data_IF_447494546271
#
_entry.id   IF_447494546271
#
_cell.length_a   1.000
_cell.length_b   1.000
_cell.length_c   1.000
_cell.angle_alpha   90.00
_cell.angle_beta   90.00
_cell.angle_gamma   90.00
#
_symmetry.space_group_name_H-M   'P 1'
#
loop_
_entity.id
_entity.type
_entity.pdbx_description
1 polymer ?
#
# COMPACT_ATOMS: atom_id res chain seq x y z
N UNK A 1 -70.17 -2.65 -38.36
CA UNK A 1 -68.67 -1.88 -38.84
C UNK A 1 -68.29 -1.22 -37.27
N UNK A 2 -67.40 -2.30 -36.88
CA UNK A 2 -66.77 -1.30 -35.46
C UNK A 2 -66.02 -2.91 -34.82
N UNK A 3 -65.42 -3.72 -35.49
CA UNK A 3 -64.25 -4.94 -34.79
C UNK A 3 -62.75 -4.21 -34.80
N UNK A 4 -62.51 -3.25 -35.41
CA UNK A 4 -61.04 -3.03 -35.24
C UNK A 4 -60.26 -2.43 -34.21
N UNK A 5 -61.11 -1.60 -33.24
CA UNK A 5 -60.38 -1.01 -31.99
C UNK A 5 -59.74 -1.87 -31.03
N UNK A 6 -59.83 -2.91 -30.95
CA UNK A 6 -59.51 -3.84 -29.74
C UNK A 6 -58.12 -4.35 -30.36
N UNK A 7 -58.41 -4.85 -31.54
CA UNK A 7 -56.50 -5.23 -32.17
C UNK A 7 -55.74 -4.14 -32.12
N UNK A 8 -56.03 -2.60 -32.10
CA UNK A 8 -54.76 -1.95 -32.24
C UNK A 8 -54.94 -1.50 -30.59
N UNK A 9 -55.65 -1.42 -29.73
CA UNK A 9 -55.35 -1.49 -27.93
C UNK A 9 -54.52 -2.42 -27.51
N UNK A 10 -54.50 -3.89 -28.25
CA UNK A 10 -53.66 -4.68 -27.60
C UNK A 10 -52.39 -4.76 -28.37
N UNK A 11 -51.65 -4.80 -29.44
CA UNK A 11 -50.87 -4.22 -30.24
C UNK A 11 -50.13 -3.07 -29.70
N UNK A 12 -50.92 -1.92 -29.21
CA UNK A 12 -50.21 -0.93 -28.07
C UNK A 12 -49.25 -1.33 -27.27
N UNK A 13 -50.60 -2.06 -26.42
CA UNK A 13 -50.27 -2.77 -24.61
C UNK A 13 -48.89 -3.70 -25.20
N UNK A 14 -49.06 -4.47 -26.15
CA UNK A 14 -47.37 -5.71 -26.30
C UNK A 14 -46.18 -4.14 -26.77
N UNK A 15 -46.25 -3.00 -27.41
CA UNK A 15 -45.39 -2.14 -27.88
C UNK A 15 -44.73 -1.51 -26.88
N UNK A 16 -45.73 -1.54 -25.97
CA UNK A 16 -45.06 -0.60 -24.29
C UNK A 16 -44.69 -1.71 -23.77
N UNK A 17 -44.83 -2.58 -23.75
CA UNK A 17 -44.68 -4.06 -22.77
C UNK A 17 -43.00 -4.14 -23.63
N UNK A 18 -42.95 -3.97 -24.56
CA UNK A 18 -41.61 -4.39 -25.21
C UNK A 18 -40.63 -3.45 -24.90
N UNK A 19 -41.50 -2.07 -25.12
CA UNK A 19 -40.61 -0.41 -25.02
C UNK A 19 -40.26 -0.72 -23.20
N UNK A 20 -40.91 -0.82 -22.21
CA UNK A 20 -40.58 -0.73 -21.28
C UNK A 20 -39.63 -1.75 -20.95
N UNK A 21 -40.21 -3.25 -21.30
CA UNK A 21 -38.61 -4.38 -20.58
C UNK A 21 -37.38 -4.20 -21.15
N UNK A 22 -37.45 -3.73 -22.81
CA UNK A 22 -36.50 -3.17 -23.44
C UNK A 22 -35.19 -2.12 -22.97
N UNK A 23 -36.44 -1.04 -22.29
CA UNK A 23 -35.53 0.20 -21.51
C UNK A 23 -35.01 -0.71 -20.02
N UNK A 24 -35.65 -1.42 -19.34
CA UNK A 24 -35.48 -2.11 -18.05
C UNK A 24 -34.11 -3.06 -18.71
N UNK A 25 -34.33 -3.64 -19.52
CA UNK A 25 -32.71 -4.54 -20.11
C UNK A 25 -31.76 -3.60 -20.30
N UNK A 26 -31.69 -2.57 -21.16
CA UNK A 26 -31.07 -1.92 -21.98
C UNK A 26 -29.83 -0.76 -20.28
N UNK A 27 -31.04 -0.65 -19.54
CA UNK A 27 -30.23 -0.32 -18.24
C UNK A 27 -29.75 -0.72 -17.66
N UNK A 28 -29.99 -2.42 -17.58
CA UNK A 28 -29.15 -3.54 -16.52
C UNK A 28 -28.20 -3.60 -17.25
N UNK A 29 -27.87 -3.55 -18.60
CA UNK A 29 -26.69 -3.88 -19.33
C UNK A 29 -25.72 -2.57 -18.57
N UNK A 30 -26.41 -1.03 -19.24
CA UNK A 30 -25.69 -0.31 -18.60
C UNK A 30 -24.60 0.08 -17.32
N UNK A 31 -25.56 -0.29 -16.54
CA UNK A 31 -25.51 -0.45 -14.89
C UNK A 31 -24.20 -1.81 -15.38
N UNK A 32 -24.46 -2.70 -15.78
CA UNK A 32 -23.28 -4.09 -15.23
C UNK A 32 -22.08 -3.92 -16.28
N UNK A 33 -22.02 -3.01 -17.41
CA UNK A 33 -20.72 -2.02 -17.77
C UNK A 33 -20.07 -1.69 -17.00
N UNK A 34 -21.12 -0.21 -16.03
CA UNK A 34 -20.31 0.48 -15.55
C UNK A 34 -20.31 0.36 -14.59
N UNK A 35 -20.59 -1.16 -13.48
CA UNK A 35 -19.75 -1.64 -12.23
C UNK A 35 -18.58 -2.32 -13.31
N UNK A 36 -18.64 -2.87 -13.92
CA UNK A 36 -17.29 -3.33 -14.23
C UNK A 36 -16.18 -2.72 -14.75
N UNK A 37 -16.46 -1.52 -15.13
CA UNK A 37 -15.45 -0.74 -15.77
C UNK A 37 -15.15 -0.04 -14.47
N UNK A 38 -15.71 0.25 -13.26
CA UNK A 38 -15.13 0.92 -11.75
C UNK A 38 -14.44 0.01 -11.48
N UNK A 39 -15.07 -1.45 -11.67
CA UNK A 39 -13.93 -2.42 -10.79
C UNK A 39 -12.46 -2.54 -11.43
N UNK A 40 -12.20 -2.44 -12.67
CA UNK A 40 -11.31 -2.49 -13.56
C UNK A 40 -10.52 -1.53 -13.08
N UNK A 41 -11.17 -0.22 -13.10
CA UNK A 41 -10.20 1.17 -12.79
C UNK A 41 -9.80 1.50 -11.26
N UNK A 42 -10.24 0.79 -10.20
CA UNK A 42 -9.92 0.17 -9.27
C UNK A 42 -8.80 -0.60 -8.81
N UNK A 43 -8.83 -1.77 -9.90
CA UNK A 43 -7.66 -2.65 -9.80
C UNK A 43 -6.37 -1.99 -10.73
N UNK A 44 -6.89 -1.02 -11.46
CA UNK A 44 -5.59 -0.38 -12.23
C UNK A 44 -4.83 0.75 -11.25
N UNK A 45 -5.64 1.88 -10.66
CA UNK A 45 -5.68 2.59 -9.41
C UNK A 45 -4.66 2.01 -8.23
N UNK A 46 -4.81 0.76 -8.11
CA UNK A 46 -4.30 -0.29 -6.81
C UNK A 46 -3.24 0.06 -7.24
N UNK A 47 -3.02 -0.73 -8.78
CA UNK A 47 -0.84 -1.03 -9.21
C UNK A 47 -0.67 -0.25 -9.23
N UNK A 48 -1.68 0.84 -8.94
CA UNK A 48 0.06 2.07 -9.40
C UNK A 48 0.07 2.03 -7.96
N UNK A 49 -0.60 2.25 -6.94
CA UNK A 49 -0.73 2.74 -5.59
C UNK A 49 0.36 2.19 -4.90
N UNK A 50 -0.23 0.01 -5.17
CA UNK A 50 1.32 -0.73 -5.15
C UNK A 50 2.32 -0.38 -5.86
N UNK A 51 2.61 -0.19 -6.61
CA UNK A 51 4.16 0.22 -7.40
C UNK A 51 4.50 1.48 -6.71
N UNK A 52 4.16 2.47 -6.13
CA UNK A 52 4.29 3.58 -5.51
C UNK A 52 4.57 3.04 -4.47
N UNK A 53 4.06 2.18 -3.49
CA UNK A 53 4.52 1.69 -2.40
C UNK A 53 6.13 0.87 -2.23
N UNK A 54 5.91 0.23 -3.37
CA UNK A 54 7.43 -0.55 -3.72
C UNK A 54 8.32 0.30 -3.92
N UNK A 55 8.29 1.44 -4.64
CA UNK A 55 9.07 2.39 -5.24
C UNK A 55 9.93 2.67 -3.92
N UNK A 56 9.33 3.32 -2.58
CA UNK A 56 9.48 3.88 -1.91
C UNK A 56 10.20 3.00 -0.88
N UNK A 57 9.31 1.60 -0.68
CA UNK A 57 10.04 0.54 -0.06
C UNK A 57 11.24 0.37 -0.06
N UNK A 58 11.67 0.12 -1.48
CA UNK A 58 13.28 -0.04 -1.83
C UNK A 58 14.26 1.41 -1.71
N UNK A 59 13.74 2.03 -2.14
CA UNK A 59 14.53 3.82 -1.47
C UNK A 59 15.04 3.45 -0.13
N UNK A 60 13.74 3.21 0.66
CA UNK A 60 14.28 3.76 1.99
C UNK A 60 14.81 1.80 2.13
N UNK A 61 14.63 1.02 1.84
CA UNK A 61 15.79 -0.29 1.97
C UNK A 61 17.14 -0.22 1.88
N UNK A 62 17.68 0.57 0.26
CA UNK A 62 18.68 0.74 -0.05
C UNK A 62 19.77 1.74 1.17
N UNK A 63 18.67 2.75 1.48
CA UNK A 63 19.36 3.92 2.66
C UNK A 63 19.53 3.43 3.52
N UNK A 64 18.77 2.15 4.38
CA UNK A 64 19.31 1.27 5.64
C UNK A 64 20.67 0.59 5.18
N UNK A 65 20.41 -0.27 4.22
CA UNK A 65 21.42 -1.25 3.86
C UNK A 65 22.72 -0.15 3.77
N UNK A 66 22.47 0.91 2.51
CA UNK A 66 23.97 1.72 2.79
C UNK A 66 24.33 2.11 4.14
N UNK A 67 23.27 2.51 5.33
CA UNK A 67 24.33 3.10 6.48
C UNK A 67 24.83 1.67 7.81
N UNK A 68 23.74 0.67 7.21
CA UNK A 68 23.73 -0.58 7.97
C UNK A 68 25.77 -1.21 7.57
N UNK A 69 25.81 -0.70 6.25
CA UNK A 69 27.08 -1.25 5.80
C UNK A 69 28.39 -0.44 6.30
N UNK A 70 28.02 1.38 6.24
CA UNK A 70 28.97 1.84 6.93
C UNK A 70 29.23 1.35 7.95
N UNK A 71 28.32 1.70 9.25
CA UNK A 71 28.60 1.28 10.67
C UNK A 71 29.42 -0.36 10.46
N UNK A 72 28.53 -1.24 10.01
CA UNK A 72 29.26 -2.63 10.18
C UNK A 72 30.70 -2.24 9.63
N UNK A 73 31.33 -1.73 8.41
CA UNK A 73 33.08 -1.68 8.58
C UNK A 73 33.39 -1.06 9.29
N UNK A 74 32.95 0.49 10.03
CA UNK A 74 33.96 1.01 11.07
C UNK A 74 33.84 0.45 12.02
N UNK A 75 32.71 -0.76 12.46
CA UNK A 75 32.55 -1.30 13.78
C UNK A 75 34.28 -2.46 13.80
N UNK A 76 34.10 -3.09 12.45
CA UNK A 76 34.93 -4.17 11.78
C UNK A 76 36.78 -3.46 11.82
N UNK A 77 36.40 -2.45 11.71
CA UNK A 77 38.03 -1.42 11.78
C UNK A 77 38.39 -0.63 13.26
N UNK A 78 37.60 -0.77 13.99
CA UNK A 78 37.61 -0.10 15.40
C UNK A 78 37.57 1.22 15.00
N UNK A 79 36.57 1.51 14.21
CA UNK A 79 36.63 3.10 14.07
C UNK A 79 35.32 4.09 14.74
N UNK A 80 35.25 4.83 15.44
CA UNK A 80 34.32 5.48 15.98
C UNK A 80 33.70 6.53 15.11
N UNK A 81 32.55 6.14 14.39
CA UNK A 81 31.67 6.38 13.62
C UNK A 81 30.62 7.49 14.73
N UNK A 82 30.47 8.98 14.47
CA UNK A 82 29.27 9.77 15.17
C UNK A 82 27.97 8.61 15.01
N UNK A 83 27.06 8.63 15.82
CA UNK A 83 26.00 8.25 15.15
C UNK A 83 24.96 9.71 15.08
N UNK A 84 24.15 8.96 13.49
CA UNK A 84 23.68 10.22 12.93
C UNK A 84 22.42 10.09 12.97
N UNK A 85 21.57 11.26 12.70
CA UNK A 85 20.08 11.36 12.05
C UNK A 85 20.04 10.98 10.46
N UNK A 86 19.31 10.43 9.95
CA UNK A 86 19.18 10.27 7.98
C UNK A 86 17.86 11.09 8.18
N UNK A 87 17.68 12.45 8.03
CA UNK A 87 16.27 13.22 7.96
C UNK A 87 15.73 12.35 6.71
N UNK A 88 16.51 11.37 5.63
CA UNK A 88 16.20 10.44 4.23
C UNK A 88 15.02 8.97 5.07
N UNK A 89 15.53 9.33 5.84
CA UNK A 89 15.07 7.74 6.22
C UNK A 89 13.26 8.13 7.15
N UNK A 90 12.21 8.39 5.83
CA UNK A 90 11.33 8.77 6.02
C UNK A 90 10.07 7.47 5.29
N UNK A 91 8.99 6.81 5.97
CA UNK A 91 8.30 5.99 5.50
C UNK A 91 6.78 6.70 5.04
N UNK A 92 6.48 7.78 4.89
CA UNK A 92 5.21 8.53 5.34
C UNK A 92 4.80 7.98 3.91
N UNK A 93 3.40 7.06 3.55
CA UNK A 93 2.58 6.70 2.31
C UNK A 93 1.16 7.11 2.53
N UNK A 94 0.65 8.01 1.65
CA UNK A 94 -0.71 8.10 1.35
C UNK A 94 -1.05 6.93 0.78
N UNK A 95 -1.90 6.41 1.25
CA UNK A 95 -2.89 5.12 0.39
C UNK A 95 -4.42 5.38 -0.29
N UNK A 96 -4.97 6.35 -0.64
CA UNK A 96 -6.27 6.83 -1.01
C UNK A 96 -6.95 5.57 -2.05
N UNK A 97 -6.08 4.97 -2.23
CA UNK A 97 -6.90 3.99 -3.10
C UNK A 97 -7.45 2.78 -2.45
N UNK A 98 -6.09 2.38 -1.06
CA UNK A 98 -6.51 1.38 -0.33
C UNK A 98 -8.11 2.08 0.65
N UNK A 99 -7.84 3.38 0.67
CA UNK A 99 -8.59 4.13 1.69
C UNK A 99 -9.89 4.17 1.05
N UNK A 100 -10.38 3.62 -0.19
CA UNK A 100 -11.44 4.29 -0.93
C UNK A 100 -12.15 2.72 -1.51
N UNK A 101 -11.27 1.44 -0.93
CA UNK A 101 -11.72 -0.12 -0.91
C UNK A 101 -12.83 -0.12 0.44
N UNK A 102 -12.85 1.03 1.23
CA UNK A 102 -13.90 0.83 2.22
C UNK A 102 -14.83 2.13 2.73
N UNK A 103 -15.16 2.55 1.30
CA UNK A 103 -15.91 3.61 0.90
C UNK A 103 -17.50 2.39 0.42
N UNK A 104 -18.43 2.89 1.26
CA UNK A 104 -19.78 2.31 1.27
C UNK A 104 -20.22 1.51 -0.46
N UNK A 105 -19.73 2.63 -1.38
CA UNK A 105 -20.02 2.15 -2.69
C UNK A 105 -19.39 1.39 -3.80
N UNK A 106 -18.18 1.08 -3.22
CA UNK A 106 -16.84 0.19 -3.85
C UNK A 106 -16.83 -1.06 -3.48
N UNK A 107 -17.58 -1.41 -1.89
CA UNK A 107 -17.59 -2.56 -1.56
C UNK A 107 -18.42 -3.35 -1.80
N UNK A 108 -19.67 -3.09 -2.36
CA UNK A 108 -20.37 -4.53 -3.54
C UNK A 108 -20.33 -4.94 -4.47
N UNK A 109 -18.92 -3.97 -5.37
CA UNK A 109 -17.85 -4.71 -6.55
C UNK A 109 -17.06 -5.39 -5.89
N UNK A 110 -16.00 -5.43 -5.30
CA UNK A 110 -15.05 -6.16 -4.91
C UNK A 110 -15.26 -7.10 -4.17
N UNK A 111 -14.60 -8.47 -4.46
CA UNK A 111 -14.61 -9.53 -3.57
C UNK A 111 -14.14 -9.73 -1.86
N UNK A 112 -14.58 -10.04 -1.22
CA UNK A 112 -14.70 -10.11 0.16
C UNK A 112 -12.87 -10.16 0.63
N UNK A 113 -12.59 -11.24 0.00
CA UNK A 113 -11.61 -12.03 0.24
C UNK A 113 -10.31 -10.73 0.27
N UNK A 114 -10.53 -10.19 -1.01
CA UNK A 114 -9.39 -9.22 -1.41
C UNK A 114 -9.10 -8.18 -0.87
N UNK A 115 -10.34 -7.63 -0.45
CA UNK A 115 -10.76 -6.53 0.75
C UNK A 115 -10.03 -7.24 2.01
N UNK A 116 -10.31 -8.18 2.52
CA UNK A 116 -9.37 -8.93 3.64
C UNK A 116 -7.94 -8.44 3.68
N UNK A 117 -7.22 -8.79 2.63
CA UNK A 117 -6.08 -8.47 1.99
C UNK A 117 -5.43 -7.32 2.14
N UNK A 118 -6.65 -6.23 1.67
CA UNK A 118 -6.03 -5.27 1.78
C UNK A 118 -6.00 -4.04 2.84
N UNK A 119 -6.74 -4.75 3.80
CA UNK A 119 -7.17 -4.37 5.30
C UNK A 119 -5.72 -4.97 5.89
N UNK A 120 -5.36 -6.18 6.04
CA UNK A 120 -4.42 -6.36 6.30
C UNK A 120 -3.15 -6.12 6.23
N UNK A 121 -2.87 -5.53 4.73
CA UNK A 121 -1.78 -4.71 3.98
C UNK A 121 -1.82 -3.38 4.41
N UNK A 122 -2.82 -3.03 4.58
CA UNK A 122 -2.77 -1.59 5.20
C UNK A 122 -2.07 -1.41 6.65
N UNK A 123 -2.56 -2.46 7.62
CA UNK A 123 -2.02 -2.78 9.12
C UNK A 123 -0.46 -2.47 9.12
N UNK A 124 -0.02 -3.37 8.19
CA UNK A 124 1.14 -3.64 8.03
C UNK A 124 2.06 -2.51 8.19
N UNK A 125 1.35 -1.59 6.60
CA UNK A 125 2.57 -0.43 6.44
C UNK A 125 2.40 0.67 7.26
N UNK A 126 1.19 0.81 8.25
CA UNK A 126 0.98 1.64 9.27
C UNK A 126 1.95 0.99 10.51
N UNK A 127 1.94 -0.06 10.55
CA UNK A 127 3.11 -0.80 11.31
C UNK A 127 4.28 -0.60 11.50
N UNK A 128 5.07 -0.66 10.09
CA UNK A 128 5.90 -0.01 9.66
C UNK A 128 6.29 1.25 9.30
N UNK A 129 5.48 2.40 9.06
CA UNK A 129 5.55 3.61 9.11
C UNK A 129 5.60 3.90 10.70
N UNK A 130 4.96 3.72 11.50
CA UNK A 130 5.14 4.05 13.15
C UNK A 130 6.39 3.71 13.74
N UNK A 131 7.20 2.57 12.71
CA UNK A 131 8.29 2.12 13.53
C UNK A 131 9.39 3.02 13.08
N UNK A 132 9.49 2.95 11.81
CA UNK A 132 10.05 4.25 11.32
C UNK A 132 10.10 5.65 11.93
N UNK A 133 8.94 6.13 12.23
CA UNK A 133 8.51 7.05 13.05
C UNK A 133 9.52 7.07 14.22
N UNK A 134 8.94 6.12 15.06
CA UNK A 134 9.76 5.75 16.12
C UNK A 134 11.37 5.88 16.27
N UNK A 135 11.99 5.47 14.82
CA UNK A 135 13.37 5.32 15.32
C UNK A 135 13.90 6.43 14.48
N UNK A 136 13.30 7.63 13.41
CA UNK A 136 13.85 8.62 13.47
C UNK A 136 13.57 9.48 14.46
N UNK A 137 12.59 9.65 15.31
CA UNK A 137 12.14 10.59 16.55
C UNK A 137 13.34 10.12 17.68
N UNK A 138 14.10 8.91 17.94
CA UNK A 138 14.33 8.47 19.00
C UNK A 138 15.70 8.82 18.38
N UNK A 139 16.31 8.56 16.80
CA UNK A 139 17.42 10.16 16.51
C UNK A 139 17.40 11.07 16.54
N UNK A 140 16.64 12.16 16.26
CA UNK A 140 16.40 13.53 17.08
C UNK A 140 16.59 13.54 18.80
N UNK A 141 15.77 12.81 19.43
CA UNK A 141 15.98 12.97 20.52
C UNK A 141 17.27 13.08 21.51
N UNK A 142 17.79 11.65 21.00
CA UNK A 142 18.84 11.12 21.52
C UNK A 142 20.22 11.26 20.62
N UNK A 143 20.23 12.03 20.07
CA UNK A 143 21.76 11.95 18.88
C UNK A 143 21.87 13.47 18.34
N UNK A 144 20.55 14.00 18.18
CA UNK A 144 20.71 15.88 17.84
C UNK A 144 20.58 16.36 18.63
N UNK A 145 20.28 16.30 20.16
CA UNK A 145 20.31 17.02 21.31
C UNK A 145 21.44 17.46 22.18
N UNK A 146 22.06 16.22 21.86
CA UNK A 146 23.29 16.32 23.13
C UNK A 146 24.53 16.49 22.33
N UNK A 147 24.92 16.93 21.40
CA UNK A 147 26.17 17.54 20.65
C UNK A 147 27.53 16.20 20.69
N UNK A 148 27.37 14.92 20.96
CA UNK A 148 27.94 13.83 21.65
C UNK A 148 28.98 13.60 21.10
N UNK A 149 30.45 13.79 21.33
CA UNK A 149 31.60 13.63 20.37
C UNK A 149 31.48 11.83 20.68
N UNK A 150 32.03 11.28 19.13
CA UNK A 150 31.81 9.86 18.77
C UNK A 150 32.41 8.70 19.72
N UNK A 151 33.01 9.32 20.81
CA UNK A 151 33.78 8.17 21.57
C UNK A 151 32.50 8.24 22.64
N UNK A 152 32.15 8.26 22.76
CA UNK A 152 30.96 8.43 23.41
C UNK A 152 30.06 7.62 23.85
N UNK A 153 29.70 7.26 22.32
CA UNK A 153 29.07 5.97 21.98
C UNK A 153 29.43 4.41 22.11
N UNK A 154 31.00 4.68 22.39
CA UNK A 154 31.26 3.16 22.00
C UNK A 154 31.99 3.02 23.17
N UNK A 155 32.05 1.68 23.79
CA UNK A 155 33.42 1.17 24.48
C UNK A 155 34.68 1.07 23.98
N UNK A 156 35.62 0.70 24.95
CA UNK A 156 37.18 0.98 24.74
C UNK A 156 37.50 0.04 23.42
N UNK A 157 37.04 -1.09 23.88
CA UNK A 157 37.14 -1.67 22.75
C UNK A 157 36.39 -1.94 21.17
N UNK A 158 36.06 -0.69 21.05
CA UNK A 158 35.73 -0.39 19.99
C UNK A 158 33.89 -0.57 19.30
N UNK A 159 33.09 -1.27 20.65
CA UNK A 159 31.83 -1.67 19.93
C UNK A 159 30.99 -0.49 20.60
N UNK A 160 29.57 -0.40 20.48
CA UNK A 160 29.15 0.20 20.37
C UNK A 160 28.12 0.63 22.19
N UNK A 161 27.79 1.17 22.77
CA UNK A 161 27.70 1.22 24.34
C UNK A 161 26.07 0.57 24.38
N UNK A 162 25.38 -0.53 25.07
CA UNK A 162 24.43 -0.83 25.47
C UNK A 162 23.20 -0.22 24.90
N UNK A 163 23.66 1.27 26.06
CA UNK A 163 22.42 2.31 25.61
C UNK A 163 22.03 2.38 24.49
N UNK A 164 23.02 2.87 23.32
CA UNK A 164 23.01 3.17 22.00
C UNK A 164 22.86 1.63 21.10
N UNK A 165 22.62 0.26 21.46
CA UNK A 165 22.37 -1.12 20.60
C UNK A 165 21.17 -0.61 20.27
N UNK A 166 20.21 0.17 20.50
CA UNK A 166 18.72 0.07 19.75
C UNK A 166 19.29 0.74 18.32
N UNK A 167 20.19 1.31 18.25
CA UNK A 167 20.10 2.54 16.90
C UNK A 167 20.41 1.25 15.65
N UNK A 168 21.56 0.34 15.53
CA UNK A 168 21.77 -0.88 15.27
C UNK A 168 20.79 -1.66 14.76
N UNK A 169 20.12 -2.32 15.75
CA UNK A 169 19.08 -3.40 16.14
C UNK A 169 17.72 -2.84 15.54
N UNK A 170 17.54 -1.53 15.78
CA UNK A 170 15.83 -0.74 15.15
C UNK A 170 16.50 -0.82 13.52
N UNK A 171 17.26 -0.37 12.96
CA UNK A 171 18.05 -0.68 11.32
C UNK A 171 17.62 -1.65 10.85
N UNK A 172 17.99 -2.71 11.77
CA UNK A 172 18.19 -4.54 10.96
C UNK A 172 16.76 -4.89 10.94
N UNK A 173 15.60 -4.40 12.14
CA UNK A 173 14.43 -4.64 12.40
C UNK A 173 13.91 -4.09 11.48
N UNK A 174 13.63 -2.95 10.88
CA UNK A 174 13.71 -2.04 9.78
C UNK A 174 13.55 -2.53 7.99
N UNK A 175 15.14 -3.00 7.95
CA UNK A 175 15.52 -3.84 7.34
C UNK A 175 14.40 -4.63 6.92
N UNK A 176 14.86 -5.53 7.96
CA UNK A 176 13.80 -7.04 7.71
C UNK A 176 12.42 -6.91 7.49
N UNK A 177 11.98 -5.92 7.95
CA UNK A 177 10.44 -5.44 7.41
C UNK A 177 10.08 -5.29 5.78
N UNK A 178 11.35 -4.11 4.95
CA UNK A 178 10.94 -3.39 4.40
C UNK A 178 11.34 -4.63 3.08
N UNK A 179 12.32 -5.60 3.39
CA UNK A 179 12.30 -6.46 2.59
C UNK A 179 11.36 -7.34 2.18
N UNK A 180 10.29 -7.79 3.38
CA UNK A 180 9.01 -8.56 3.33
C UNK A 180 7.92 -7.83 2.56
N UNK A 181 8.15 -6.50 2.63
CA UNK A 181 6.92 -5.37 2.24
C UNK A 181 7.54 -5.96 0.68
N UNK A 182 8.69 -5.02 -0.14
CA UNK A 182 8.65 -5.84 -1.41
C UNK A 182 8.48 -6.88 -1.95
N UNK A 183 8.99 -8.26 -1.32
CA UNK A 183 8.72 -9.21 -1.25
C UNK A 183 7.27 -9.90 -1.39
N UNK A 184 6.32 -8.81 -1.24
CA UNK A 184 5.18 -9.33 -0.93
C UNK A 184 4.36 -8.55 -2.00
N UNK A 185 4.64 -7.23 -1.91
CA UNK A 185 4.45 -6.66 -3.09
C UNK A 185 4.47 -7.34 -4.39
N UNK A 186 5.72 -7.66 -4.70
CA UNK A 186 6.04 -8.12 -6.07
C UNK A 186 5.78 -9.12 -6.56
N UNK A 187 5.89 -10.34 -5.24
CA UNK A 187 5.35 -12.00 -5.47
C UNK A 187 4.44 -12.51 -5.43
N UNK A 188 3.68 -11.16 -4.27
CA UNK A 188 2.03 -11.56 -4.23
C UNK A 188 0.98 -10.55 -4.97
N UNK A 189 1.32 -9.40 -4.21
CA UNK A 189 -0.17 -8.43 -4.19
C UNK A 189 0.27 -8.09 -6.20
N UNK A 190 0.86 -7.34 -6.51
CA UNK A 190 0.82 -7.21 -7.72
C UNK A 190 0.65 -8.01 -8.70
N UNK A 191 0.67 -9.51 -8.57
CA UNK A 191 0.41 -10.66 -9.29
C UNK A 191 -0.95 -10.77 -9.31
N UNK A 192 -1.14 -10.82 -7.88
CA UNK A 192 -2.79 -10.98 -7.54
C UNK A 192 -3.44 -10.28 -8.16
N UNK A 193 -3.52 -9.00 -7.95
CA UNK A 193 -4.02 -8.05 -9.21
C UNK A 193 -4.08 -7.66 -10.20
N UNK A 194 -3.02 -8.38 -10.73
CA UNK A 194 -2.57 -8.53 -12.17
C UNK A 194 -3.70 -9.33 -12.95
N UNK A 195 -4.22 -10.65 -11.86
CA UNK A 195 -4.94 -12.07 -12.56
C UNK A 195 -6.42 -11.55 -12.53
N UNK A 196 -6.67 -10.78 -11.48
CA UNK A 196 -7.96 -10.00 -11.05
C UNK A 196 -8.36 -9.43 -12.71
N UNK A 197 -6.93 -7.94 -12.86
CA UNK A 197 -7.59 -7.49 -14.02
C UNK A 197 -8.23 -8.65 -15.65
N UNK A 198 -7.41 -9.26 -15.82
CA UNK A 198 -7.25 -10.04 -16.47
C UNK A 198 -8.71 -10.93 -16.50
N UNK A 199 -9.25 -11.66 -15.35
CA UNK A 199 -10.52 -12.37 -15.03
C UNK A 199 -11.42 -11.55 -15.41
N UNK A 200 -11.22 -10.50 -15.15
CA UNK A 200 -12.38 -9.28 -15.39
C UNK A 200 -12.15 -8.71 -16.98
N UNK A 201 -11.88 -9.07 -18.04
CA UNK A 201 -11.84 -9.04 -19.44
C UNK A 201 -12.49 -9.68 -20.13
#
# INVERSE_FOLDING_TARGET
MKETGWKYIFIELIAVFIGVYGAFELNTIQEDRRKHEIKQNYYKSFTLELQGIDAIAKQQLATIDTILKIYTLAISNKEFLTLRYYPELDFTVNMPIVKSAFISTHFENIDPNFLRNISFGSNHLTLLEKRMDRYVMNCQRLLYNNQVSSHQFYQTNGQLKPEFAWYLEDLKILRLMFVRLVQIIEKGALPDVKKLIESTQ
#
